data_IF_364808761884
#
_entry.id   IF_364808761884
#
_cell.length_a   1.000
_cell.length_b   1.000
_cell.length_c   1.000
_cell.angle_alpha   90.00
_cell.angle_beta   90.00
_cell.angle_gamma   90.00
#
_symmetry.space_group_name_H-M   'P 1'
#
loop_
_entity.id
_entity.type
_entity.pdbx_description
1 polymer ?
#
# COMPACT_ATOMS: atom_id res chain seq x y z
N UNK A 1 7.30 -11.35 -1.44
CA UNK A 1 6.32 -11.97 -1.74
C UNK A 1 5.12 -11.17 -2.27
N UNK A 2 4.75 -11.87 -2.92
CA UNK A 2 3.37 -11.90 -4.22
C UNK A 2 2.17 -12.42 -3.55
N UNK A 3 1.44 -11.66 -3.63
CA UNK A 3 0.52 -11.59 -3.08
C UNK A 3 -0.72 -11.26 -3.98
N UNK A 4 -2.07 -11.25 -3.82
CA UNK A 4 -3.28 -11.00 -4.67
C UNK A 4 -3.77 -10.34 -3.17
N UNK A 5 -4.40 -8.80 -4.07
CA UNK A 5 -4.83 -7.66 -3.13
C UNK A 5 -6.28 -7.61 -2.76
N UNK A 6 -6.97 -7.27 -2.39
CA UNK A 6 -8.43 -6.72 -1.66
C UNK A 6 -9.14 -6.66 -3.08
N UNK A 7 -8.05 -5.30 -4.01
CA UNK A 7 -8.89 -5.36 -5.14
C UNK A 7 -8.98 -6.25 -6.37
N UNK A 8 -8.55 -7.45 -6.11
CA UNK A 8 -8.13 -8.52 -7.21
C UNK A 8 -6.66 -8.22 -8.03
N UNK A 9 -5.60 -7.55 -7.56
CA UNK A 9 -4.49 -7.28 -8.46
C UNK A 9 -4.10 -8.20 -7.83
N UNK A 10 -2.38 -8.62 -8.03
CA UNK A 10 -1.38 -8.74 -7.63
C UNK A 10 -0.22 -7.78 -6.96
N UNK A 11 0.24 -8.14 -6.08
CA UNK A 11 1.10 -6.80 -5.18
C UNK A 11 2.59 -7.92 -4.93
N UNK A 12 3.66 -7.30 -4.71
CA UNK A 12 4.43 -7.49 -3.94
C UNK A 12 4.90 -7.04 -2.92
N UNK A 13 5.06 -7.18 -1.43
CA UNK A 13 5.25 -7.47 -0.44
C UNK A 13 6.72 -7.83 -0.03
N UNK A 14 7.20 -7.23 1.03
CA UNK A 14 8.22 -7.10 1.79
C UNK A 14 8.11 -6.50 3.02
N UNK A 15 8.23 -7.02 4.32
CA UNK A 15 8.06 -6.71 5.55
C UNK A 15 9.69 -6.42 5.75
N UNK A 16 10.01 -5.55 6.16
CA UNK A 16 11.07 -4.46 6.80
C UNK A 16 11.66 -4.69 8.39
N UNK A 17 12.65 -4.75 8.65
CA UNK A 17 12.84 -4.47 10.18
C UNK A 17 12.50 -3.32 10.87
N UNK A 18 12.02 -3.54 12.03
CA UNK A 18 11.04 -2.51 13.00
C UNK A 18 9.37 -2.66 12.41
N UNK A 19 9.00 -3.23 11.37
CA UNK A 19 7.63 -3.41 11.33
C UNK A 19 7.30 -2.73 10.30
N UNK A 20 8.13 -2.17 9.57
CA UNK A 20 7.87 -1.26 8.21
C UNK A 20 7.17 -2.54 7.35
N UNK A 21 6.86 -2.14 6.32
CA UNK A 21 5.49 -2.73 5.15
C UNK A 21 6.16 -2.36 3.99
N UNK A 22 6.76 -2.54 3.04
CA UNK A 22 7.11 -2.21 1.43
C UNK A 22 5.98 -2.44 0.68
N UNK A 23 5.10 -2.00 -0.19
CA UNK A 23 4.01 -2.96 -1.33
C UNK A 23 4.21 -1.89 -2.92
N UNK A 24 4.70 -3.05 -3.67
CA UNK A 24 4.60 -2.99 -4.99
C UNK A 24 3.42 -2.93 -5.42
N UNK A 25 2.74 -2.05 -6.46
CA UNK A 25 1.12 -2.19 -7.59
C UNK A 25 1.86 -2.04 -8.40
N UNK A 26 2.27 -3.04 -9.13
CA UNK A 26 2.25 -2.93 -10.66
C UNK A 26 0.90 -3.00 -11.61
N UNK A 27 1.00 -2.19 -12.48
CA UNK A 27 0.01 -1.96 -13.58
C UNK A 27 0.40 -2.30 -14.82
N UNK A 28 -0.41 -4.00 -14.77
CA UNK A 28 0.15 -4.34 -16.27
C UNK A 28 -0.77 -4.29 -17.45
N UNK A 29 -1.68 -3.52 -17.38
CA UNK A 29 -2.21 -2.80 -18.10
C UNK A 29 -2.00 -1.81 -19.48
N UNK A 30 -2.84 -1.79 -20.34
CA UNK A 30 -2.39 -1.08 -21.11
C UNK A 30 -3.17 0.62 -20.80
N UNK A 31 -4.02 0.46 -19.98
CA UNK A 31 -4.60 1.69 -19.81
C UNK A 31 -4.69 2.25 -17.74
N UNK A 32 -4.58 3.39 -17.87
CA UNK A 32 -4.22 3.94 -16.19
C UNK A 32 -5.33 3.18 -15.47
N UNK A 33 -5.00 3.09 -14.21
CA UNK A 33 -6.17 2.26 -13.40
C UNK A 33 -5.91 2.50 -11.54
N UNK A 34 -6.95 2.46 -10.79
CA UNK A 34 -6.93 2.59 -9.78
C UNK A 34 -6.94 1.42 -8.94
N UNK A 35 -5.81 1.17 -8.42
CA UNK A 35 -5.35 0.03 -8.07
C UNK A 35 -5.16 -0.11 -6.61
N UNK A 36 -6.14 -1.25 -5.59
CA UNK A 36 -6.29 -1.02 -4.12
C UNK A 36 -6.04 -2.32 -3.76
N UNK A 37 -5.09 -1.66 -2.63
CA UNK A 37 -4.82 -2.81 -1.55
C UNK A 37 -4.90 -2.44 -0.05
N UNK A 38 -5.64 -3.59 0.59
CA UNK A 38 -6.07 -3.16 2.37
C UNK A 38 -4.71 -4.00 3.17
N UNK A 39 -4.80 -3.06 4.23
CA UNK A 39 -4.09 -3.28 5.16
C UNK A 39 -4.19 -4.51 5.65
N UNK A 40 -5.41 -5.17 5.49
CA UNK A 40 -5.32 -6.70 6.17
C UNK A 40 -4.81 -7.70 5.22
N UNK A 41 -4.60 -6.95 3.86
CA UNK A 41 -4.05 -7.66 2.88
C UNK A 41 -2.62 -8.43 3.54
N UNK A 42 -1.75 -7.79 4.46
CA UNK A 42 -0.54 -7.81 4.94
C UNK A 42 -0.14 -7.85 5.75
N UNK A 43 -1.46 -8.08 6.56
CA UNK A 43 -1.35 -8.44 7.82
C UNK A 43 -1.18 -7.65 9.08
N UNK A 44 -1.61 -6.09 8.45
CA UNK A 44 -1.57 -5.02 9.81
C UNK A 44 -3.01 -4.17 9.60
N UNK A 45 -3.11 -3.38 10.52
CA UNK A 45 -4.28 -2.76 10.89
C UNK A 45 -3.91 -1.12 10.82
N UNK A 46 -4.91 -0.86 9.66
CA UNK A 46 -5.01 0.56 9.20
C UNK A 46 -4.75 1.79 10.19
N UNK A 47 -5.16 1.14 11.32
CA UNK A 47 -5.40 2.25 12.50
C UNK A 47 -3.97 2.33 12.77
N UNK A 48 -3.34 1.64 13.01
CA UNK A 48 -2.06 1.19 13.80
C UNK A 48 -1.02 1.84 12.57
N UNK A 49 -0.99 1.96 11.29
CA UNK A 49 -0.08 1.83 10.53
C UNK A 49 -0.22 3.58 9.96
N UNK A 50 0.91 4.36 9.68
CA UNK A 50 0.61 4.93 8.64
C UNK A 50 1.25 4.92 7.49
N UNK A 51 0.69 5.78 5.98
CA UNK A 51 0.99 5.12 4.79
C UNK A 51 1.50 6.33 3.85
N UNK A 52 2.47 5.74 3.06
CA UNK A 52 3.00 6.92 2.25
C UNK A 52 3.60 6.46 1.02
N UNK A 53 2.97 7.29 -0.23
CA UNK A 53 3.12 6.56 -1.46
C UNK A 53 4.73 7.73 -1.77
N UNK A 54 4.75 6.33 -1.91
CA UNK A 54 6.62 6.50 -2.24
C UNK A 54 7.08 7.73 -2.93
N UNK A 55 6.69 7.31 -4.46
CA UNK A 55 7.29 8.58 -5.25
C UNK A 55 6.70 10.07 -5.37
N UNK A 56 5.93 10.47 -4.48
CA UNK A 56 5.21 11.39 -4.26
C UNK A 56 5.13 11.95 -2.93
N UNK A 57 5.41 11.05 -2.13
CA UNK A 57 5.90 11.01 -0.95
C UNK A 57 4.57 11.75 0.30
N UNK A 58 3.10 11.48 -0.71
CA UNK A 58 1.91 12.12 -0.19
C UNK A 58 1.71 11.13 0.84
N UNK A 59 1.17 11.58 1.95
CA UNK A 59 0.63 10.42 3.49
C UNK A 59 -0.79 10.19 2.79
N UNK A 60 -1.04 8.77 2.69
CA UNK A 60 -2.73 8.18 2.55
C UNK A 60 -3.32 7.77 3.52
N UNK A 61 -4.17 8.23 3.38
CA UNK A 61 -5.55 7.88 4.44
C UNK A 61 -6.54 6.38 4.06
N UNK A 62 -6.38 5.58 4.46
CA UNK A 62 -7.29 4.28 4.34
C UNK A 62 -8.84 4.76 4.25
N UNK A 63 -9.13 4.20 3.43
CA UNK A 63 -10.86 4.02 3.62
C UNK A 63 -11.46 3.72 5.50
N UNK A 64 -12.85 3.49 5.24
CA UNK A 64 -13.52 2.79 6.79
C UNK A 64 -12.71 1.51 7.05
N UNK A 65 -12.97 1.25 5.09
CA UNK A 65 -12.63 -0.96 5.14
C UNK A 65 -11.20 -0.87 5.52
N UNK A 66 -10.50 -0.28 5.70
CA UNK A 66 -8.55 0.21 5.51
C UNK A 66 -8.20 -0.39 4.30
N UNK A 67 -8.90 0.12 3.36
CA UNK A 67 -8.71 0.29 1.73
C UNK A 67 -7.55 1.31 1.55
N UNK A 68 -6.63 1.49 0.81
CA UNK A 68 -5.63 2.07 0.06
C UNK A 68 -6.02 1.78 -1.30
N UNK A 69 -6.14 3.43 -2.20
CA UNK A 69 -6.52 3.36 -3.71
C UNK A 69 -5.38 4.32 -3.84
N UNK A 70 -4.55 4.28 -5.17
CA UNK A 70 -3.25 4.76 -5.58
C UNK A 70 -3.56 4.35 -7.23
N UNK A 71 -3.96 6.04 -8.17
CA UNK A 71 -3.69 5.86 -9.43
C UNK A 71 -2.43 5.29 -10.02
N UNK A 72 -2.33 4.16 -11.20
CA UNK A 72 -1.31 3.74 -11.32
C UNK A 72 -0.94 4.21 -13.27
N UNK A 73 -0.29 4.72 -13.74
CA UNK A 73 -0.30 5.28 -14.96
C UNK A 73 -0.20 3.26 -15.61
N UNK A 74 -0.43 3.23 -16.79
CA UNK A 74 -0.21 1.75 -17.69
C UNK A 74 1.24 1.98 -17.65
N UNK A 75 1.63 0.76 -17.33
CA UNK A 75 2.96 -0.24 -17.25
C UNK A 75 3.68 0.59 -16.08
N UNK A 76 3.22 0.78 -15.10
CA UNK A 76 3.73 1.92 -14.00
C UNK A 76 3.63 1.05 -13.21
N UNK A 77 4.31 1.48 -11.85
CA UNK A 77 4.10 0.79 -10.15
C UNK A 77 4.22 1.98 -9.29
N UNK A 78 2.94 1.74 -8.80
CA UNK A 78 3.15 2.54 -7.52
C UNK A 78 3.83 1.90 -6.21
N UNK A 79 4.56 2.60 -5.63
CA UNK A 79 4.92 2.06 -4.09
C UNK A 79 4.59 2.56 -3.39
N UNK A 80 4.09 1.61 -2.11
CA UNK A 80 2.96 2.17 -0.77
C UNK A 80 4.19 1.76 0.51
N UNK A 81 4.59 2.49 1.02
CA UNK A 81 5.44 2.27 2.64
C UNK A 81 4.70 2.53 3.92
N UNK A 82 4.32 1.30 4.10
CA UNK A 82 3.50 1.33 5.66
C UNK A 82 4.56 0.87 6.90
N UNK A 83 4.23 2.32 7.90
CA UNK A 83 4.97 2.21 9.04
C UNK A 83 3.99 2.07 10.41
N UNK A 84 4.60 1.28 10.96
CA UNK A 84 4.17 1.40 12.48
C UNK A 84 3.84 2.78 13.16
N UNK A 85 2.54 3.48 13.79
CA UNK A 85 2.46 4.63 14.10
C UNK A 85 3.16 5.16 15.47
N UNK A 86 4.01 5.71 15.73
CA UNK A 86 5.06 6.23 17.02
C UNK A 86 4.16 6.83 18.43
N UNK A 87 3.67 5.57 18.62
CA UNK A 87 2.42 6.05 20.12
C UNK A 87 3.21 7.23 21.01
N UNK A 88 4.58 6.88 20.74
CA UNK A 88 5.34 7.41 22.10
C UNK A 88 5.62 8.96 21.92
N UNK A 89 5.27 9.36 20.17
CA UNK A 89 5.31 10.85 20.08
C UNK A 89 4.33 11.14 19.92
N UNK A 90 3.35 10.34 20.19
CA UNK A 90 1.87 11.03 20.32
C UNK A 90 1.76 11.83 21.25
#
# INVERSE_FOLDING_TARGET
MKISTCGGTDAWVRHLTGGDVAIALPNLGDDAATLKVCAADVGVSATEFTAIEVWTRKSLTPSAAGEYSLPVASHDTALLYLSPRDEAAA
#
